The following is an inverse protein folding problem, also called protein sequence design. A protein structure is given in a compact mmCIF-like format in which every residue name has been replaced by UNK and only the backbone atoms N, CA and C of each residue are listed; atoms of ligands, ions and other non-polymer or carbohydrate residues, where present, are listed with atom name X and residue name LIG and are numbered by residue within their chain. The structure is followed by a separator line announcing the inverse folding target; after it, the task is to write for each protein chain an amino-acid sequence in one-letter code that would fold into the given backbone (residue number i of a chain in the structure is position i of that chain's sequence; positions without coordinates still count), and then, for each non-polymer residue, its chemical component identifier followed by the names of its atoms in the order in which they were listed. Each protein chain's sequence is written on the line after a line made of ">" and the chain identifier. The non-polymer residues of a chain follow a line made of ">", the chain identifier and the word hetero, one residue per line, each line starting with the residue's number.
data_IF_060272915455
#
_entry.id   IF_060272915455
#
_cell.length_a   1.000
_cell.length_b   1.000
_cell.length_c   1.000
_cell.angle_alpha   90.00
_cell.angle_beta   90.00
_cell.angle_gamma   90.00
#
_symmetry.space_group_name_H-M   'P 1'
#
loop_
_entity.id
_entity.type
_entity.pdbx_description
1 polymer ?
#
# COMPACT_ATOMS: atom_id res chain seq x y z
N UNK A 1 6.65 -13.18 10.58
CA UNK A 1 5.14 -12.88 9.27
C UNK A 1 6.04 -11.86 8.45
N UNK A 2 5.28 -12.40 7.39
CA UNK A 2 6.35 -11.62 6.10
C UNK A 2 5.84 -9.96 6.13
N UNK A 3 4.36 -9.57 6.40
CA UNK A 3 3.44 -8.36 6.76
C UNK A 3 4.76 -7.28 7.34
N UNK A 4 5.10 -8.00 8.55
CA UNK A 4 5.85 -7.17 9.97
C UNK A 4 7.37 -6.76 8.79
N UNK A 5 7.64 -7.75 8.55
CA UNK A 5 9.51 -7.59 7.10
C UNK A 5 8.79 -6.42 6.54
N UNK A 6 7.71 -6.90 5.35
CA UNK A 6 7.95 -5.53 4.38
C UNK A 6 7.39 -4.02 5.14
N UNK A 7 6.58 -4.37 6.04
CA UNK A 7 6.33 -2.95 7.18
C UNK A 7 7.77 -2.19 7.58
N UNK A 8 8.58 -3.02 8.12
CA UNK A 8 10.17 -2.28 8.51
C UNK A 8 10.95 -2.20 7.72
N UNK A 9 10.66 -3.10 6.24
CA UNK A 9 11.69 -2.49 5.18
C UNK A 9 10.85 -1.54 4.57
N UNK A 10 10.04 -1.16 4.26
CA UNK A 10 9.39 0.22 4.28
C UNK A 10 9.54 1.66 5.17
N UNK A 11 10.62 1.43 6.14
CA UNK A 11 10.68 2.30 6.83
C UNK A 11 9.78 2.24 8.73
N UNK A 12 8.83 1.25 8.51
CA UNK A 12 8.27 0.73 9.84
C UNK A 12 7.34 2.07 10.25
N UNK A 13 7.39 2.39 11.47
CA UNK A 13 6.26 2.79 12.47
C UNK A 13 6.86 4.58 11.38
N UNK A 14 7.99 5.28 11.16
CA UNK A 14 8.41 6.47 10.53
C UNK A 14 7.59 6.41 8.88
N UNK A 15 7.44 5.52 8.30
CA UNK A 15 6.65 5.22 7.26
C UNK A 15 5.23 5.62 7.20
N UNK A 16 4.62 5.19 8.51
CA UNK A 16 3.34 4.87 8.76
C UNK A 16 2.97 6.82 9.24
N UNK A 17 3.95 7.15 9.77
CA UNK A 17 4.15 8.78 10.50
C UNK A 17 3.96 9.87 9.61
N UNK A 18 5.37 9.43 8.67
CA UNK A 18 5.16 10.23 6.97
C UNK A 18 3.81 10.60 6.00
N UNK A 19 3.51 8.85 6.15
CA UNK A 19 2.46 9.25 4.68
C UNK A 19 1.25 8.98 5.25
N UNK A 20 0.97 9.08 6.49
CA UNK A 20 -0.29 9.11 7.27
C UNK A 20 -0.91 8.04 7.31
N UNK A 21 -0.01 6.81 6.69
CA UNK A 21 -1.17 5.44 5.97
C UNK A 21 -0.95 4.66 7.95
N UNK A 22 -2.57 3.92 8.03
CA UNK A 22 -3.11 3.47 9.36
C UNK A 22 -3.61 2.03 8.38
N UNK A 23 -4.11 1.62 9.65
CA UNK A 23 -4.73 0.11 9.50
C UNK A 23 -3.99 -0.93 8.80
N UNK A 24 -2.75 -1.11 9.44
CA UNK A 24 -1.80 -2.13 8.72
C UNK A 24 -2.44 -3.69 9.19
N UNK A 25 -2.80 -4.43 8.04
CA UNK A 25 -3.20 -5.61 8.07
C UNK A 25 -2.32 -6.32 7.25
N UNK A 26 -1.97 -7.53 8.10
CA UNK A 26 -1.49 -8.84 8.09
C UNK A 26 -2.47 -9.83 7.05
N UNK A 27 -1.76 -10.16 5.68
CA UNK A 27 -2.40 -11.03 4.96
C UNK A 27 -1.84 -12.35 5.13
N UNK A 28 -0.72 -12.69 5.58
CA UNK A 28 -0.05 -13.70 5.81
C UNK A 28 0.69 -14.03 4.26
N UNK A 29 0.85 -13.94 3.17
CA UNK A 29 1.77 -13.38 2.29
C UNK A 29 1.90 -11.94 1.46
N UNK A 30 1.74 -11.45 2.75
CA UNK A 30 1.56 -9.33 2.61
C UNK A 30 1.14 -8.50 3.37
N UNK A 31 0.95 -7.35 2.84
CA UNK A 31 0.92 -6.31 3.73
C UNK A 31 -0.62 -5.72 3.46
N UNK A 32 -1.40 -5.27 3.75
CA UNK A 32 -2.65 -4.34 3.12
C UNK A 32 -2.38 -3.05 4.42
N UNK A 33 -2.83 -1.91 3.68
CA UNK A 33 -3.23 -0.89 4.56
C UNK A 33 -3.73 0.43 4.04
N UNK A 34 -4.34 1.35 4.59
CA UNK A 34 -5.13 2.24 4.65
C UNK A 34 -4.10 4.24 3.89
N UNK A 35 -4.28 4.41 3.19
CA UNK A 35 -3.22 5.62 2.55
C UNK A 35 -4.21 6.52 2.82
N UNK A 36 -3.75 7.64 3.44
CA UNK A 36 -4.22 8.69 3.78
C UNK A 36 -4.41 9.79 2.38
N UNK A 37 -5.26 10.77 2.33
CA UNK A 37 -5.27 11.45 1.22
C UNK A 37 -4.10 11.57 0.79
N UNK A 38 -4.54 11.26 -0.93
CA UNK A 38 -3.07 11.14 -1.76
C UNK A 38 -3.52 12.11 -3.53
N UNK A 39 -2.43 12.55 -3.81
CA UNK A 39 -2.82 12.55 -5.35
C UNK A 39 -4.02 12.26 -6.22
N UNK A 40 -3.15 10.98 -6.38
CA UNK A 40 -4.54 9.74 -7.31
C UNK A 40 -5.87 9.26 -6.53
N UNK A 41 -6.30 9.91 -5.38
CA UNK A 41 -7.29 9.86 -4.95
C UNK A 41 -7.56 7.89 -3.95
N UNK A 42 -5.89 7.39 -4.24
CA UNK A 42 -6.22 5.83 -3.83
C UNK A 42 -6.50 5.99 -2.28
N UNK A 43 -6.98 4.82 -1.47
CA UNK A 43 -7.33 4.81 -0.14
C UNK A 43 -6.58 3.62 0.40
N UNK A 44 -6.88 2.66 -0.16
CA UNK A 44 -6.11 1.15 0.02
C UNK A 44 -4.88 1.27 -0.86
N UNK A 45 -3.69 0.44 -0.16
CA UNK A 45 -2.66 -0.47 -0.86
C UNK A 45 -2.91 -1.55 -0.23
N UNK A 46 -2.00 -2.53 -1.22
CA UNK A 46 -1.55 -4.17 -0.83
C UNK A 46 -0.49 -4.37 -1.42
N UNK A 47 0.15 -4.82 -0.64
CA UNK A 47 1.65 -5.12 -1.16
C UNK A 47 1.71 -6.21 -0.85
N UNK A 48 1.88 -7.35 -2.19
CA UNK A 48 1.81 -8.90 -1.99
C UNK A 48 3.70 -9.21 -2.17
N UNK A 49 3.42 -10.68 -1.43
CA UNK A 49 5.13 -10.90 -2.10
C UNK A 49 5.03 -12.24 -2.36
N UNK A 50 5.48 -11.95 -3.42
CA UNK A 50 5.89 -13.37 -4.68
C UNK A 50 7.25 -14.37 -3.95
N UNK A 51 6.84 -15.34 -2.96
CA UNK A 51 8.19 -16.34 -2.34
C UNK A 51 8.49 -17.00 -3.28
N UNK A 52 7.97 -17.33 -4.79
CA UNK A 52 8.47 -18.06 -5.94
C UNK A 52 9.67 -17.04 -6.52
N UNK A 53 9.49 -15.65 -6.39
CA UNK A 53 10.39 -14.92 -7.63
C UNK A 53 11.18 -13.86 -6.43
N UNK A 54 11.00 -13.73 -5.50
CA UNK A 54 11.45 -13.17 -4.42
C UNK A 54 11.32 -11.28 -4.92
N UNK A 55 9.99 -11.52 -5.36
CA UNK A 55 9.29 -10.00 -6.04
C UNK A 55 7.90 -9.90 -5.22
N UNK A 56 7.46 -8.39 -4.96
CA UNK A 56 6.82 -7.32 -4.55
C UNK A 56 5.53 -6.89 -5.45
N UNK A 57 4.10 -6.96 -5.12
CA UNK A 57 3.38 -6.53 -5.95
C UNK A 57 2.58 -5.61 -5.20
N UNK A 58 2.49 -4.07 -5.62
CA UNK A 58 1.80 -3.05 -5.06
C UNK A 58 0.28 -2.81 -5.98
N UNK A 59 -0.72 -2.73 -5.60
CA UNK A 59 -2.11 -2.45 -5.54
C UNK A 59 -2.57 -1.62 -4.79
N UNK A 60 -2.68 -0.03 -5.82
CA UNK A 60 -3.32 0.59 -5.23
C UNK A 60 -4.71 0.99 -5.79
N UNK A 61 -5.84 0.54 -4.82
CA UNK A 61 -7.15 0.95 -5.21
C UNK A 61 -7.94 1.95 -4.17
N UNK A 62 -8.96 2.51 -4.84
CA UNK A 62 -10.05 2.99 -3.96
C UNK A 62 -11.13 2.37 -3.64
N UNK A 63 -11.26 2.17 -2.45
CA UNK A 63 -12.71 1.56 -1.87
C UNK A 63 -13.54 2.68 -1.28
N UNK A 64 -14.81 2.95 -1.98
CA UNK A 64 -15.45 4.06 -1.54
C UNK A 64 -16.57 2.58 -1.06
N UNK A 65 -17.35 2.98 0.58
CA UNK A 65 -18.60 2.90 1.23
C UNK A 65 -19.61 3.68 1.05
N UNK A 66 -21.06 3.11 0.32
CA UNK A 66 -22.25 4.11 -0.08
C UNK A 66 -23.24 3.57 1.63
N UNK A 67 -23.00 4.04 2.65
CA UNK A 67 -23.80 4.59 3.87
C UNK A 67 -25.42 4.29 3.07
N UNK A 68 -25.84 4.67 2.27
CA UNK A 68 -27.24 4.67 1.54
C UNK A 68 -27.52 3.44 0.97
N UNK A 69 -26.72 3.20 -0.02
CA UNK A 69 -26.74 2.00 -0.86
C UNK A 69 -26.34 0.47 -0.62
N UNK A 70 -25.78 1.11 0.72
CA UNK A 70 -24.80 -0.22 0.79
C UNK A 70 -23.94 -1.09 0.46
N UNK A 71 -23.79 -0.58 -1.00
CA UNK A 71 -22.61 -0.73 -1.78
C UNK A 71 -21.55 -0.64 -1.80
N UNK A 72 -20.48 -1.59 -1.70
CA UNK A 72 -19.41 -1.27 -1.66
C UNK A 72 -18.49 -0.75 -3.19
N UNK A 73 -17.91 -0.23 -3.55
CA UNK A 73 -17.42 0.16 -5.04
C UNK A 73 -15.77 0.28 -4.61
N UNK A 74 -15.21 -0.63 -5.55
CA UNK A 74 -14.08 -0.90 -5.34
C UNK A 74 -13.45 -0.10 -6.94
N UNK A 75 -12.23 0.80 -7.34
CA UNK A 75 -12.13 1.12 -8.10
C UNK A 75 -10.56 1.29 -8.07
N UNK A 76 -9.81 0.10 -9.04
CA UNK A 76 -8.36 0.17 -9.23
C UNK A 76 -7.67 1.34 -10.09
N UNK A 77 -6.65 1.86 -9.54
CA UNK A 77 -5.96 2.90 -9.56
C UNK A 77 -4.49 2.90 -10.64
N UNK A 78 -3.81 2.30 -9.40
CA UNK A 78 -2.67 1.53 -10.37
C UNK A 78 -2.33 -0.05 -9.88
N UNK A 79 -1.53 -0.71 -10.32
CA UNK A 79 -1.16 -1.92 -10.32
C UNK A 79 0.32 -1.86 -10.71
N UNK A 80 1.40 -2.24 -9.48
CA UNK A 80 2.68 -2.43 -10.00
C UNK A 80 3.18 -3.64 -9.85
N UNK A 81 3.86 -4.82 -10.55
CA UNK A 81 3.93 -6.24 -10.50
C UNK A 81 5.55 -6.32 -10.31
N UNK A 82 6.41 -7.70 -9.96
CA UNK A 82 7.93 -7.55 -10.30
C UNK A 82 8.52 -6.28 -9.30
N UNK A 83 8.16 -5.64 -8.37
CA UNK A 83 8.70 -4.40 -7.81
C UNK A 83 9.80 -5.28 -7.02
N UNK A 84 10.93 -4.60 -6.56
CA UNK A 84 12.00 -4.79 -5.69
C UNK A 84 11.88 -3.89 -4.25
N UNK A 85 12.26 -4.81 -3.36
CA UNK A 85 12.11 -3.68 -2.03
C UNK A 85 12.89 -2.77 -1.97
N UNK A 86 13.66 -2.26 -2.48
CA UNK A 86 14.21 -1.11 -2.67
C UNK A 86 13.39 0.24 -3.57
N UNK A 87 12.82 -0.69 -4.36
CA UNK A 87 11.58 0.70 -5.79
C UNK A 87 10.27 0.61 -4.91
N UNK A 88 10.00 -0.30 -3.37
CA UNK A 88 8.67 -0.02 -2.87
C UNK A 88 8.14 1.60 -2.31
N UNK A 89 9.70 2.12 -1.93
CA UNK A 89 9.30 3.28 -1.42
C UNK A 89 9.66 4.59 -2.68
N UNK A 90 10.13 3.97 -3.80
CA UNK A 90 10.04 5.34 -4.75
C UNK A 90 8.61 5.05 -5.45
N UNK A 91 8.19 3.89 -6.03
CA UNK A 91 6.60 3.05 -6.36
C UNK A 91 5.21 3.96 -6.00
N UNK A 92 6.25 3.97 -4.13
CA UNK A 92 4.48 4.44 -3.72
C UNK A 92 4.92 6.27 -3.41
N UNK A 93 5.50 6.59 -3.26
CA UNK A 93 5.80 8.16 -3.51
C UNK A 93 5.64 9.09 -4.91
N UNK A 94 5.83 7.56 -6.33
CA UNK A 94 5.26 7.84 -7.05
C UNK A 94 3.73 8.09 -7.20
N UNK A 95 2.86 6.89 -7.04
CA UNK A 95 1.70 7.09 -7.01
C UNK A 95 0.72 7.52 -6.26
N UNK A 96 1.18 7.87 -5.02
CA UNK A 96 0.91 8.63 -4.04
C UNK A 96 0.85 10.22 -3.76
N UNK A 97 2.31 10.85 -4.16
CA UNK A 97 2.59 11.61 -4.28
C UNK A 97 3.27 12.27 -2.21
N UNK A 98 2.91 11.01 -1.69
CA UNK A 98 3.12 11.57 -0.59
C UNK A 98 4.60 11.32 -0.24
N UNK A 99 5.70 12.41 0.27
CA UNK A 99 7.13 11.86 0.32
C UNK A 99 7.35 11.12 1.79
N UNK A 100 8.26 9.98 1.39
CA UNK A 100 8.84 8.98 2.01
C UNK A 100 10.17 9.54 2.85
N UNK A 101 10.84 10.35 2.37
CA UNK A 101 12.20 11.12 2.67
C UNK A 101 11.91 12.34 3.11
N UNK A 102 12.62 12.31 4.53
CA UNK A 102 12.95 13.91 4.95
C UNK A 102 13.89 14.60 4.11
#
# INVERSE_FOLDING_TARGET
>A
MIAKTILEQIGGRRFAAMTGSKDFIDMGNGLRMSLARNRTSANRLDIIYDAGLDLYNMRFYRRTFSKKTFECKTKDIATHEGIYCDMLEEMFTMVTGLYTRF
#
